data_IF_913106075987
#
_entry.id   IF_913106075987
#
_cell.length_a   1.000
_cell.length_b   1.000
_cell.length_c   1.000
_cell.angle_alpha   90.00
_cell.angle_beta   90.00
_cell.angle_gamma   90.00
#
_symmetry.space_group_name_H-M   'P 1'
#
loop_
_entity.id
_entity.type
_entity.pdbx_description
1 polymer ?
#
# COMPACT_ATOMS: atom_id res chain seq x y z
N UNK A 1 -58.17 -16.88 4.76
CA UNK A 1 -58.15 -17.86 5.92
C UNK A 1 -57.45 -18.94 4.75
N UNK A 2 -55.96 -19.40 5.09
CA UNK A 2 -55.08 -20.56 4.76
C UNK A 2 -53.71 -20.35 5.79
N UNK A 3 -53.90 -21.37 6.90
CA UNK A 3 -52.35 -21.07 7.49
C UNK A 3 -51.66 -22.11 7.24
N UNK A 4 -50.48 -21.75 6.67
CA UNK A 4 -49.66 -23.13 6.06
C UNK A 4 -49.02 -23.26 7.11
N UNK A 5 -48.38 -24.53 7.91
CA UNK A 5 -47.56 -24.66 8.69
C UNK A 5 -46.57 -25.53 8.05
N UNK A 6 -45.21 -24.75 7.91
CA UNK A 6 -44.06 -25.43 7.32
C UNK A 6 -43.41 -26.11 8.78
N UNK A 7 -43.24 -27.50 8.49
CA UNK A 7 -42.48 -27.96 9.07
C UNK A 7 -41.51 -28.14 9.19
N UNK A 8 -40.39 -27.97 10.09
CA UNK A 8 -38.98 -28.46 10.22
C UNK A 8 -38.60 -29.53 10.22
N UNK A 9 -38.01 -30.59 9.69
CA UNK A 9 -37.10 -31.91 9.65
C UNK A 9 -35.76 -31.63 10.40
N UNK A 10 -35.66 -31.80 11.16
CA UNK A 10 -34.16 -31.71 11.99
C UNK A 10 -33.59 -33.11 11.28
N UNK A 11 -32.23 -33.20 10.58
CA UNK A 11 -31.76 -33.89 10.34
C UNK A 11 -30.61 -34.19 11.13
N UNK A 12 -30.39 -35.07 12.22
CA UNK A 12 -29.21 -35.28 12.57
C UNK A 12 -28.08 -36.19 12.27
N UNK A 13 -26.92 -35.64 11.82
CA UNK A 13 -26.29 -36.17 11.18
C UNK A 13 -25.24 -36.74 11.97
N UNK A 14 -24.88 -37.98 12.43
CA UNK A 14 -24.35 -38.74 13.55
C UNK A 14 -22.29 -38.85 12.69
N UNK A 15 -21.86 -37.54 12.90
CA UNK A 15 -19.90 -38.03 12.40
C UNK A 15 -19.40 -38.83 13.26
N UNK A 16 -19.34 -40.05 12.74
CA UNK A 16 -18.52 -40.99 13.51
C UNK A 16 -16.77 -41.12 13.29
N UNK A 17 -16.44 -40.86 14.61
CA UNK A 17 -14.50 -40.12 14.41
C UNK A 17 -13.83 -40.68 14.27
N UNK A 18 -13.02 -40.72 13.59
CA UNK A 18 -11.88 -41.61 12.83
C UNK A 18 -10.97 -41.07 14.15
N UNK A 19 -9.91 -41.82 14.75
CA UNK A 19 -9.09 -41.29 15.41
C UNK A 19 -8.04 -41.31 14.96
N UNK A 20 -7.09 -40.40 14.67
CA UNK A 20 -5.73 -39.90 14.28
C UNK A 20 -4.62 -40.42 15.33
N UNK A 21 -4.21 -41.18 15.24
CA UNK A 21 -3.31 -41.73 15.84
C UNK A 21 -1.61 -41.08 15.53
N UNK A 22 -1.21 -40.21 16.76
CA UNK A 22 -0.06 -39.67 17.22
C UNK A 22 0.96 -40.37 16.65
N UNK A 23 2.09 -40.33 16.25
CA UNK A 23 3.56 -41.25 16.28
C UNK A 23 3.91 -40.66 17.51
N UNK A 24 4.48 -41.42 18.26
CA UNK A 24 5.62 -41.07 19.48
C UNK A 24 7.21 -40.61 18.69
N UNK A 25 7.25 -39.71 18.51
CA UNK A 25 9.01 -39.04 17.83
C UNK A 25 9.38 -38.06 19.30
N UNK A 26 10.14 -38.43 20.32
CA UNK A 26 10.16 -37.83 22.00
C UNK A 26 11.51 -36.75 21.22
N UNK A 27 11.16 -35.80 21.45
CA UNK A 27 11.85 -34.41 21.36
C UNK A 27 13.51 -34.97 21.76
N UNK A 28 13.85 -36.01 22.13
CA UNK A 28 15.25 -35.88 22.40
C UNK A 28 16.18 -36.58 21.16
N UNK A 29 15.22 -37.44 20.43
CA UNK A 29 16.20 -38.42 19.38
C UNK A 29 16.62 -36.74 18.20
N UNK A 30 15.80 -35.64 18.43
CA UNK A 30 15.83 -34.67 17.39
C UNK A 30 17.13 -33.47 17.93
N UNK A 31 17.38 -33.79 19.11
CA UNK A 31 18.85 -33.45 19.81
C UNK A 31 20.18 -33.81 19.32
N UNK A 32 20.10 -35.16 19.22
CA UNK A 32 21.13 -36.18 18.86
C UNK A 32 21.88 -36.14 17.55
N UNK A 33 21.09 -35.30 16.33
CA UNK A 33 22.03 -35.14 15.28
C UNK A 33 22.18 -33.92 14.51
N UNK A 34 22.08 -32.89 15.68
CA UNK A 34 23.08 -31.44 15.95
C UNK A 34 24.03 -30.97 16.47
N UNK A 35 24.85 -32.70 16.52
CA UNK A 35 26.24 -32.20 17.03
C UNK A 35 27.18 -31.85 16.21
N UNK A 36 27.72 -30.44 15.92
CA UNK A 36 29.12 -30.07 14.91
C UNK A 36 30.32 -30.82 15.29
N UNK A 37 30.55 -31.55 14.59
CA UNK A 37 31.81 -32.63 14.09
C UNK A 37 32.93 -31.22 14.66
N UNK A 38 33.66 -30.99 15.25
CA UNK A 38 34.73 -30.31 15.92
C UNK A 38 35.96 -30.28 14.87
N UNK A 39 36.12 -28.86 14.36
CA UNK A 39 37.51 -28.67 13.44
C UNK A 39 38.14 -27.98 14.18
N UNK A 40 38.91 -28.10 15.06
CA UNK A 40 40.31 -27.00 15.37
C UNK A 40 40.70 -26.57 14.38
N UNK A 41 40.35 -24.77 13.66
CA UNK A 41 41.40 -24.47 13.13
C UNK A 41 41.69 -23.21 14.06
N UNK A 42 43.09 -23.22 13.74
CA UNK A 42 44.18 -22.21 14.80
C UNK A 42 44.39 -21.18 14.32
N UNK A 43 43.66 -20.31 14.52
CA UNK A 43 43.22 -18.85 14.55
C UNK A 43 44.86 -17.92 14.61
N UNK A 44 45.24 -17.75 13.54
CA UNK A 44 47.08 -16.63 13.74
C UNK A 44 46.13 -15.20 14.06
N UNK A 45 46.53 -14.63 14.57
CA UNK A 45 46.48 -13.31 14.91
C UNK A 45 46.96 -12.49 13.83
N UNK A 46 46.46 -12.06 13.19
CA UNK A 46 46.66 -10.54 12.23
C UNK A 46 45.10 -9.71 12.56
N UNK A 47 45.93 -8.69 13.15
CA UNK A 47 45.31 -7.17 13.61
C UNK A 47 45.12 -6.85 12.43
N UNK A 48 43.89 -6.88 11.64
CA UNK A 48 43.75 -5.78 10.49
C UNK A 48 42.06 -5.27 10.89
N UNK A 49 41.90 -4.02 10.99
CA UNK A 49 40.61 -3.31 11.74
C UNK A 49 39.43 -3.57 10.79
N UNK A 50 38.57 -4.52 11.14
CA UNK A 50 37.19 -4.29 10.51
C UNK A 50 36.76 -2.94 11.22
N UNK A 51 37.26 -1.88 10.86
CA UNK A 51 36.02 -0.64 10.83
C UNK A 51 34.59 -0.92 10.34
N UNK A 52 34.23 -1.50 11.52
CA UNK A 52 32.51 -1.64 11.19
C UNK A 52 32.08 -0.30 10.92
N UNK A 53 31.62 -0.24 9.59
CA UNK A 53 31.17 1.46 9.17
C UNK A 53 29.84 0.98 10.00
N UNK A 54 29.66 2.11 10.68
CA UNK A 54 28.23 2.14 11.53
C UNK A 54 27.58 3.07 10.34
N UNK A 55 26.48 2.50 9.53
CA UNK A 55 26.01 3.00 8.29
C UNK A 55 24.84 3.80 9.31
N UNK A 56 25.30 4.83 9.33
CA UNK A 56 24.57 5.69 9.54
C UNK A 56 23.35 6.17 8.67
N UNK A 57 22.29 5.32 8.45
CA UNK A 57 21.09 5.70 7.37
C UNK A 57 20.35 6.40 7.97
N UNK A 58 21.30 8.09 8.25
CA UNK A 58 20.46 8.90 7.65
C UNK A 58 19.14 8.90 6.64
N UNK A 59 18.49 9.04 6.75
CA UNK A 59 17.28 9.22 6.00
C UNK A 59 17.68 9.88 5.00
N UNK A 60 18.05 9.29 3.83
CA UNK A 60 18.23 10.23 2.73
C UNK A 60 17.09 10.90 2.05
N UNK A 61 16.98 11.91 1.75
CA UNK A 61 15.37 12.74 1.17
C UNK A 61 15.36 12.10 0.05
N UNK A 62 14.33 11.59 -0.09
CA UNK A 62 13.45 10.89 -1.34
C UNK A 62 13.76 11.87 -2.31
N UNK A 63 13.95 11.25 -2.99
CA UNK A 63 14.21 11.97 -5.01
C UNK A 63 13.13 13.19 -5.03
N UNK A 64 12.90 13.98 -5.23
CA UNK A 64 11.97 14.67 -5.99
C UNK A 64 11.18 14.07 -6.98
N UNK A 65 9.60 14.79 -7.69
CA UNK A 65 9.12 14.30 -8.82
C UNK A 65 9.22 15.07 -9.69
N UNK A 66 9.91 15.09 -10.95
CA UNK A 66 10.04 16.05 -11.63
C UNK A 66 8.95 15.90 -12.90
N UNK A 67 8.84 17.07 -13.50
CA UNK A 67 7.43 17.53 -14.29
C UNK A 67 7.55 16.30 -15.02
N UNK A 68 6.29 16.24 -15.13
CA UNK A 68 6.22 14.50 -16.51
C UNK A 68 5.68 15.40 -17.48
N UNK A 69 6.40 15.41 -18.50
CA UNK A 69 5.81 15.63 -20.55
C UNK A 69 5.02 14.82 -21.04
N UNK A 70 4.28 15.58 -21.76
CA UNK A 70 3.42 15.82 -22.53
C UNK A 70 1.90 16.19 -21.59
N UNK A 71 0.89 16.01 -22.45
CA UNK A 71 -1.11 16.31 -21.30
C UNK A 71 -1.44 15.12 -21.02
N UNK A 72 -1.03 14.12 -21.34
CA UNK A 72 -1.69 12.65 -20.40
C UNK A 72 -1.29 11.81 -20.14
N UNK A 73 -0.99 11.62 -18.94
CA UNK A 73 -0.47 10.95 -18.11
C UNK A 73 -1.33 9.40 -17.05
N UNK A 74 -0.41 8.39 -17.19
CA UNK A 74 -1.25 7.21 -16.86
C UNK A 74 -1.24 6.56 -15.27
N UNK A 75 -2.23 6.85 -14.73
CA UNK A 75 -2.17 6.03 -13.65
C UNK A 75 -2.47 4.44 -13.22
N UNK A 76 -1.69 3.57 -13.09
CA UNK A 76 -2.12 2.20 -13.01
C UNK A 76 -2.60 1.78 -11.27
N UNK A 77 -3.50 1.12 -11.39
CA UNK A 77 -4.43 0.81 -10.03
C UNK A 77 -3.99 -1.25 -10.03
N UNK A 78 -3.18 -1.20 -8.76
CA UNK A 78 -2.24 -2.20 -8.67
C UNK A 78 -2.88 -3.19 -7.17
N UNK A 79 -2.60 -4.41 -7.43
CA UNK A 79 -2.68 -5.36 -6.23
C UNK A 79 -0.97 -5.14 -5.88
N UNK A 80 -0.23 -5.15 -6.36
CA UNK A 80 0.88 -5.18 -6.14
C UNK A 80 2.08 -4.78 -6.99
N UNK A 81 3.22 -3.63 -7.04
CA UNK A 81 4.20 -3.44 -7.91
C UNK A 81 5.90 -3.15 -7.31
N UNK A 82 6.27 -1.99 -7.79
CA UNK A 82 7.75 -1.40 -7.51
C UNK A 82 7.09 -0.54 -5.93
N UNK A 83 6.49 -0.39 -5.26
CA UNK A 83 5.96 0.40 -4.47
C UNK A 83 5.49 -0.26 -3.42
N UNK A 84 5.32 -1.35 -3.91
CA UNK A 84 4.29 -2.67 -2.72
C UNK A 84 3.06 -3.09 -3.19
N UNK A 85 2.38 -3.25 -1.83
CA UNK A 85 0.94 -3.46 -2.30
C UNK A 85 -0.41 -2.72 -2.28
N UNK A 86 -0.84 -2.84 -2.78
CA UNK A 86 -2.33 -1.81 -3.10
C UNK A 86 -1.61 -0.36 -3.12
N UNK A 87 -1.69 -0.45 -4.75
CA UNK A 87 -0.75 0.70 -5.26
C UNK A 87 -1.57 1.54 -6.61
N UNK A 88 -1.27 2.64 -6.46
CA UNK A 88 -0.79 3.17 -7.60
C UNK A 88 0.28 3.67 -8.18
N UNK A 89 0.54 3.17 -9.57
CA UNK A 89 1.92 3.47 -10.07
C UNK A 89 1.43 4.22 -11.60
N UNK A 90 2.09 5.32 -11.50
CA UNK A 90 3.48 6.03 -10.10
C UNK A 90 2.55 6.55 -9.29
N UNK A 91 2.67 6.74 -8.40
CA UNK A 91 2.02 7.08 -6.85
C UNK A 91 2.20 8.56 -6.67
N UNK A 92 2.94 8.82 -7.24
CA UNK A 92 3.11 10.33 -7.04
C UNK A 92 3.64 11.16 -8.89
N UNK A 93 3.02 11.67 -9.17
CA UNK A 93 3.46 12.67 -10.23
C UNK A 93 3.42 13.99 -9.93
N UNK A 94 3.85 14.97 -11.32
CA UNK A 94 3.73 16.25 -11.07
C UNK A 94 3.82 16.49 -12.78
N UNK A 95 2.73 17.63 -13.35
CA UNK A 95 1.82 17.44 -14.19
C UNK A 95 1.34 18.95 -14.43
N UNK A 96 1.24 19.57 -15.74
CA UNK A 96 1.13 21.30 -15.70
C UNK A 96 -0.27 21.37 -15.84
N UNK A 97 -1.12 22.19 -15.24
CA UNK A 97 -2.61 22.86 -15.47
C UNK A 97 -3.27 22.23 -17.06
N UNK A 98 -4.48 21.88 -16.78
CA UNK A 98 -4.97 21.22 -17.91
C UNK A 98 -5.02 19.47 -18.43
N UNK A 99 -3.68 19.34 -17.89
CA UNK A 99 -3.75 18.27 -18.22
C UNK A 99 -4.43 17.20 -17.61
N UNK A 100 -4.34 16.23 -18.52
CA UNK A 100 -5.39 14.79 -18.13
C UNK A 100 -4.76 13.49 -17.28
N UNK A 101 -5.26 12.89 -16.60
CA UNK A 101 -4.49 11.68 -15.89
C UNK A 101 -5.60 10.83 -15.81
N UNK A 102 -5.46 9.34 -16.58
CA UNK A 102 -6.29 7.98 -16.64
C UNK A 102 -5.76 7.34 -15.97
N UNK A 103 -7.04 6.94 -14.82
CA UNK A 103 -6.61 6.13 -13.91
C UNK A 103 -7.03 4.38 -14.65
N UNK A 104 -6.16 3.47 -15.10
CA UNK A 104 -6.18 1.86 -15.36
C UNK A 104 -6.46 1.20 -14.54
N UNK A 105 -7.68 0.87 -14.58
CA UNK A 105 -8.38 -0.57 -13.62
C UNK A 105 -7.66 -1.92 -14.51
N UNK A 106 -5.79 -2.01 -13.93
CA UNK A 106 -4.99 -2.98 -14.29
C UNK A 106 -4.92 -3.88 -14.04
N UNK A 107 -5.50 -4.32 -12.47
CA UNK A 107 -6.24 -4.81 -11.50
C UNK A 107 -7.45 -4.31 -11.35
N UNK A 108 -8.51 -5.78 -10.72
CA UNK A 108 -9.63 -5.60 -10.31
C UNK A 108 -9.95 -5.07 -8.89
N UNK A 109 -11.13 -4.66 -8.58
CA UNK A 109 -11.58 -4.07 -7.47
C UNK A 109 -10.42 -2.82 -6.69
N UNK A 110 -10.45 -2.30 -7.39
CA UNK A 110 -10.08 -0.95 -7.41
C UNK A 110 -10.87 0.24 -7.89
N UNK A 111 -10.63 1.21 -6.85
CA UNK A 111 -11.29 2.46 -7.83
C UNK A 111 -10.12 3.97 -7.83
N UNK A 112 -10.41 5.14 -8.18
CA UNK A 112 -9.74 6.04 -8.03
C UNK A 112 -10.66 7.25 -7.26
N UNK A 113 -10.73 7.77 -6.09
CA UNK A 113 -11.62 9.03 -5.42
C UNK A 113 -10.71 10.08 -5.16
N UNK A 114 -11.08 11.03 -5.52
CA UNK A 114 -10.04 12.55 -4.89
C UNK A 114 -10.83 12.49 -3.18
N UNK A 115 -10.01 12.98 -2.36
CA UNK A 115 -10.20 12.64 -0.73
C UNK A 115 -10.64 14.58 -1.04
N UNK A 116 -11.78 14.45 -0.55
CA UNK A 116 -12.59 16.09 0.16
C UNK A 116 -11.70 16.49 1.36
N UNK A 117 -11.36 18.39 0.55
CA UNK A 117 -10.77 18.50 1.62
C UNK A 117 -9.24 18.26 1.53
N UNK A 118 -8.63 17.06 0.36
CA UNK A 118 -7.66 17.32 -0.12
C UNK A 118 -7.26 17.26 -1.39
N UNK A 119 -7.99 18.18 -1.85
CA UNK A 119 -7.95 18.62 -3.30
C UNK A 119 -7.56 20.59 -3.25
N UNK A 120 -7.22 21.32 -4.30
CA UNK A 120 -7.03 22.75 -4.56
C UNK A 120 -8.37 23.22 -4.32
N UNK A 121 -8.62 24.38 -3.17
CA UNK A 121 -9.95 24.83 -3.09
C UNK A 121 -10.51 25.66 -5.18
N UNK A 122 -12.07 25.64 -5.21
CA UNK A 122 -12.14 25.56 -6.09
C UNK A 122 -11.69 24.51 -7.52
N UNK A 123 -11.06 23.50 -7.21
CA UNK A 123 -11.16 22.49 -7.33
C UNK A 123 -12.09 21.82 -8.15
N UNK A 124 -12.43 20.98 -9.24
CA UNK A 124 -13.29 19.49 -9.27
C UNK A 124 -12.95 18.03 -8.58
N UNK A 125 -13.78 17.81 -8.25
CA UNK A 125 -13.06 16.27 -7.36
C UNK A 125 -14.50 15.14 -7.90
N UNK A 126 -13.13 14.23 -7.89
CA UNK A 126 -13.83 12.78 -9.03
C UNK A 126 -14.15 11.55 -7.82
N UNK A 127 -14.80 10.78 -8.79
CA UNK A 127 -15.30 9.23 -8.24
C UNK A 127 -15.35 8.41 -8.85
N UNK A 128 -14.34 7.58 -9.12
CA UNK A 128 -14.33 6.34 -10.17
C UNK A 128 -15.30 5.27 -9.79
N UNK A 129 -16.14 4.55 -10.23
CA UNK A 129 -16.78 3.42 -9.78
C UNK A 129 -15.48 2.17 -9.67
N UNK A 130 -15.54 1.21 -8.97
CA UNK A 130 -14.95 -0.18 -8.59
C UNK A 130 -14.80 -0.89 -10.19
N UNK A 131 -13.55 -1.42 -10.42
CA UNK A 131 -13.18 -1.93 -11.59
C UNK A 131 -13.35 -1.26 -13.06
N UNK A 132 -13.49 0.11 -12.88
CA UNK A 132 -13.69 0.40 -14.44
C UNK A 132 -12.17 1.76 -14.35
N UNK A 133 -12.14 2.25 -15.22
CA UNK A 133 -11.38 3.18 -15.85
C UNK A 133 -11.76 4.72 -15.27
N UNK A 134 -11.32 5.83 -15.35
CA UNK A 134 -11.81 7.17 -15.52
C UNK A 134 -10.67 7.88 -15.70
N UNK A 135 -11.02 9.09 -16.44
CA UNK A 135 -10.28 9.90 -16.77
C UNK A 135 -10.42 11.54 -16.23
N UNK A 136 -9.57 12.30 -15.78
CA UNK A 136 -9.74 13.22 -15.00
C UNK A 136 -8.42 14.85 -15.61
N UNK A 137 -9.42 15.86 -15.88
CA UNK A 137 -8.50 16.59 -16.59
C UNK A 137 -8.63 17.55 -15.54
N UNK A 138 -7.48 17.99 -15.44
CA UNK A 138 -6.94 18.86 -13.77
C UNK A 138 -6.45 20.46 -14.04
N UNK A 139 -7.81 21.41 -14.16
CA UNK A 139 -7.83 22.80 -14.05
C UNK A 139 -7.28 23.62 -13.29
N UNK A 140 -7.09 23.47 -12.02
CA UNK A 140 -6.34 24.11 -10.99
C UNK A 140 -5.29 23.94 -10.27
N UNK A 141 -4.71 24.64 -9.73
CA UNK A 141 -3.04 24.36 -9.62
C UNK A 141 -3.19 23.78 -8.32
N UNK A 142 -2.48 23.48 -7.71
CA UNK A 142 -2.23 22.85 -6.47
C UNK A 142 -1.42 21.18 -6.21
N UNK A 143 -2.05 20.77 -4.89
CA UNK A 143 -2.05 19.50 -4.69
C UNK A 143 -3.31 19.07 -4.52
N UNK A 144 -3.49 17.42 -4.95
CA UNK A 144 -4.02 16.64 -5.10
C UNK A 144 -4.19 15.46 -4.30
N UNK A 145 -5.03 14.71 -3.61
CA UNK A 145 -4.61 13.54 -2.69
C UNK A 145 -5.85 12.92 -3.16
N UNK A 146 -5.90 11.41 -3.39
CA UNK A 146 -6.54 10.44 -4.36
C UNK A 146 -6.75 8.88 -2.86
N UNK A 147 -7.41 8.36 -3.46
CA UNK A 147 -7.69 7.15 -2.60
C UNK A 147 -8.28 6.08 -3.36
N UNK A 148 -7.98 4.53 -3.19
CA UNK A 148 -8.82 3.71 -3.36
C UNK A 148 -9.71 3.50 -2.12
N UNK A 149 -11.27 3.55 -2.60
CA UNK A 149 -11.99 3.27 -1.26
C UNK A 149 -11.99 2.04 -0.36
N UNK A 150 -12.25 0.67 -1.25
CA UNK A 150 -11.86 -0.35 -1.08
C UNK A 150 -10.56 -0.90 0.11
N UNK A 151 -9.44 -0.08 -0.33
CA UNK A 151 -8.11 -0.35 0.36
C UNK A 151 -7.09 0.76 0.72
N UNK A 152 -8.22 1.90 1.36
CA UNK A 152 -7.76 3.24 1.82
C UNK A 152 -7.37 2.62 3.49
N UNK A 153 -7.77 1.43 4.07
CA UNK A 153 -7.40 0.68 5.47
C UNK A 153 -5.14 0.38 4.74
N UNK A 154 -4.91 -0.05 3.49
CA UNK A 154 -4.08 -0.30 2.90
C UNK A 154 -2.65 0.77 2.68
N UNK A 155 -3.46 2.15 3.15
CA UNK A 155 -2.36 3.14 2.88
C UNK A 155 -2.27 2.99 0.58
N UNK A 156 -3.60 2.40 0.67
CA UNK A 156 -4.00 2.68 -0.96
C UNK A 156 -4.41 4.27 -1.64
N UNK A 157 -3.53 5.30 -1.89
CA UNK A 157 -3.42 6.65 -1.77
C UNK A 157 -2.71 7.09 -3.02
N UNK A 158 -2.49 7.79 -3.50
CA UNK A 158 -1.45 8.92 -4.14
C UNK A 158 -2.01 10.41 -3.98
N UNK A 159 -0.83 10.88 -5.26
CA UNK A 159 -0.83 12.86 -5.29
C UNK A 159 -0.45 12.70 -6.32
N UNK A 160 -0.91 13.73 -6.90
CA UNK A 160 -0.65 14.66 -7.75
C UNK A 160 -0.30 15.80 -7.74
N UNK A 161 0.94 16.96 -8.07
CA UNK A 161 0.95 18.33 -8.18
C UNK A 161 0.74 18.60 -9.48
N UNK A 162 -0.01 19.84 -9.59
CA UNK A 162 -0.24 20.43 -10.51
C UNK A 162 0.14 22.15 -10.34
N UNK A 163 1.28 21.85 -11.37
CA UNK A 163 1.31 23.40 -11.30
C UNK A 163 2.89 23.75 -10.35
N UNK A 164 2.06 24.82 -9.46
CA UNK A 164 2.52 24.93 -8.22
C UNK A 164 1.86 24.55 -7.10
N UNK A 165 2.93 23.99 -6.21
CA UNK A 165 2.45 23.06 -4.78
C UNK A 165 0.92 24.24 -3.60
N UNK A 166 0.18 25.10 -4.23
CA UNK A 166 -0.43 26.39 -3.29
C UNK A 166 -1.11 25.95 -2.27
N UNK A 167 -1.40 24.62 -1.58
CA UNK A 167 -2.40 23.91 -0.89
C UNK A 167 -1.29 22.97 0.13
N UNK A 168 -0.56 23.09 -0.23
CA UNK A 168 0.84 22.08 0.29
C UNK A 168 0.22 22.16 2.27
N UNK A 169 0.19 23.47 2.79
CA UNK A 169 -0.08 23.95 3.72
C UNK A 169 -1.72 22.82 4.84
N UNK A 170 -2.50 23.21 4.14
CA UNK A 170 -3.55 22.36 3.95
C UNK A 170 -3.79 20.94 3.78
N UNK A 171 -3.11 20.53 2.96
CA UNK A 171 -2.96 18.90 2.58
C UNK A 171 -2.15 18.53 3.76
N UNK A 172 -0.51 18.77 4.41
CA UNK A 172 -0.76 18.70 5.32
C UNK A 172 -1.01 18.26 6.92
N UNK A 173 -2.04 19.57 6.75
CA UNK A 173 -3.01 19.56 8.16
C UNK A 173 -3.97 18.44 7.97
N UNK A 174 -4.60 18.26 6.87
CA UNK A 174 -5.32 16.83 6.57
C UNK A 174 -4.92 15.63 6.76
N UNK A 175 -3.59 15.42 6.60
CA UNK A 175 -2.65 14.19 6.04
C UNK A 175 -2.90 13.04 7.22
N UNK A 176 -2.96 13.77 8.80
CA UNK A 176 -2.84 13.15 9.59
C UNK A 176 -4.40 12.47 9.89
N UNK A 177 -5.67 13.14 9.73
CA UNK A 177 -6.69 12.63 9.98
C UNK A 177 -6.97 11.65 8.60
N UNK A 178 -6.37 11.68 7.40
CA UNK A 178 -6.60 10.83 6.66
C UNK A 178 -5.80 9.12 7.20
N UNK A 179 -4.63 9.36 7.59
CA UNK A 179 -3.30 8.46 8.18
C UNK A 179 -4.05 7.52 9.43
N UNK A 180 -5.07 8.21 9.61
CA UNK A 180 -5.50 7.78 11.37
C UNK A 180 -6.76 6.24 10.84
N UNK A 181 -6.91 6.56 9.24
CA UNK A 181 -7.37 5.76 8.95
C UNK A 181 -6.98 4.20 8.03
N UNK A 182 -5.67 4.29 8.20
CA UNK A 182 -4.73 3.58 7.55
C UNK A 182 -4.27 2.16 9.01
N UNK A 183 -4.73 0.94 8.31
CA UNK A 183 -3.65 0.08 8.96
C UNK A 183 -2.44 -0.84 9.02
N UNK A 184 -2.43 -0.44 7.60
CA UNK A 184 -0.84 -1.01 7.11
C UNK A 184 -0.04 0.70 6.46
N UNK A 185 1.04 0.35 6.49
CA UNK A 185 2.30 1.59 5.76
C UNK A 185 1.37 3.08 6.37
N UNK A 186 1.35 3.32 7.37
CA UNK A 186 1.34 4.31 8.06
C UNK A 186 1.63 5.52 7.58
N UNK A 187 2.93 5.22 7.02
CA UNK A 187 4.05 6.44 6.45
C UNK A 187 4.47 6.58 5.21
N UNK A 188 3.38 5.63 4.16
CA UNK A 188 3.11 5.82 2.54
C UNK A 188 3.19 7.54 2.68
N UNK A 189 1.84 8.06 2.89
CA UNK A 189 1.59 9.54 2.62
C UNK A 189 2.19 10.55 3.09
N UNK A 190 3.32 10.54 3.97
CA UNK A 190 4.17 11.30 3.97
C UNK A 190 5.35 10.90 3.14
N UNK A 191 5.71 10.01 3.06
CA UNK A 191 6.72 9.63 1.51
C UNK A 191 6.68 10.38 0.94
N UNK A 192 5.03 10.13 -0.07
CA UNK A 192 4.65 10.51 -1.16
C UNK A 192 4.53 12.11 -1.01
N UNK A 193 4.56 13.05 -0.23
CA UNK A 193 4.04 14.51 0.19
C UNK A 193 5.71 15.20 -0.07
N UNK A 194 6.59 14.08 0.37
CA UNK A 194 7.95 14.60 0.70
C UNK A 194 8.62 14.84 -0.65
N UNK A 195 8.01 14.06 -1.80
CA UNK A 195 8.62 14.24 -3.14
C UNK A 195 8.40 15.14 -3.92
N UNK A 196 7.42 15.72 -3.61
CA UNK A 196 7.12 17.48 -4.10
C UNK A 196 7.89 18.72 -3.38
#
# INVERSE_FOLDING_TARGET
KLVSIFQFIFLTVFVAGSGFATPPGTNQEMRERLKPAGTLVRATKSDDQLEVAGQNTATQPLPKVELSSGSEHEVKMLNSGPGGTMIFEPAVIKISKGDTVHFKATDLAHNSVSINGMVPEGAETWAGALSEEISVTLNTEGVYVYQCDPHVAMAMVGVIQVGEAVNMSEIKSAADDLKANFALNGDRLDRYLEQL
#
